data_IF_144391689638
#
_entry.id   IF_144391689638
#
_cell.length_a   1.000
_cell.length_b   1.000
_cell.length_c   1.000
_cell.angle_alpha   90.00
_cell.angle_beta   90.00
_cell.angle_gamma   90.00
#
_symmetry.space_group_name_H-M   'P 1'
#
loop_
_entity.id
_entity.type
_entity.pdbx_description
1 polymer ?
#
# COMPACT_ATOMS: atom_id res chain seq x y z
N UNK A 1 6.23 -22.90 34.38
CA UNK A 1 7.13 -22.26 33.21
C UNK A 1 6.59 -21.87 32.22
N UNK A 2 6.17 -20.79 32.42
CA UNK A 2 4.90 -20.05 31.94
C UNK A 2 5.00 -20.29 30.41
N UNK A 3 3.84 -21.03 29.65
CA UNK A 3 3.70 -20.97 27.99
C UNK A 3 3.36 -20.04 27.49
N UNK A 4 2.62 -18.70 28.27
CA UNK A 4 2.19 -17.57 27.66
C UNK A 4 3.98 -16.94 27.05
N UNK A 5 4.30 -16.80 28.18
CA UNK A 5 5.82 -15.81 28.23
C UNK A 5 7.01 -16.14 26.85
N UNK A 6 6.61 -17.93 26.44
CA UNK A 6 7.51 -18.44 25.26
C UNK A 6 6.62 -17.75 24.35
N UNK A 7 5.24 -17.90 24.07
CA UNK A 7 4.36 -17.36 22.75
C UNK A 7 4.72 -15.98 22.31
N UNK A 8 5.25 -15.14 23.28
CA UNK A 8 5.18 -13.28 23.34
C UNK A 8 6.97 -13.24 22.92
N UNK A 9 7.90 -14.45 23.31
CA UNK A 9 9.00 -14.54 22.28
C UNK A 9 9.42 -15.19 21.12
N UNK A 10 8.08 -15.65 20.35
CA UNK A 10 8.62 -16.46 18.92
C UNK A 10 8.96 -15.78 18.02
N UNK A 11 7.99 -14.28 17.74
CA UNK A 11 8.34 -13.61 16.51
C UNK A 11 8.07 -11.67 17.02
N UNK A 12 8.81 -11.57 18.28
CA UNK A 12 9.21 -10.13 17.66
C UNK A 12 9.55 -9.51 16.96
N UNK A 13 10.76 -9.89 16.16
CA UNK A 13 11.28 -9.21 15.73
C UNK A 13 10.51 -9.64 13.68
N UNK A 14 10.03 -10.40 13.45
CA UNK A 14 9.19 -10.10 12.44
C UNK A 14 7.74 -9.15 12.43
N UNK A 15 7.27 -8.99 13.73
CA UNK A 15 6.44 -8.25 13.51
C UNK A 15 6.78 -6.45 13.70
N UNK A 16 8.23 -6.50 14.30
CA UNK A 16 9.04 -4.89 14.52
C UNK A 16 9.58 -4.81 12.71
N UNK A 17 9.83 -5.73 11.75
CA UNK A 17 9.91 -5.54 10.73
C UNK A 17 8.67 -4.92 10.28
N UNK A 18 7.91 -6.28 10.05
CA UNK A 18 6.57 -5.88 9.49
C UNK A 18 5.91 -3.83 9.82
N UNK A 19 6.12 -4.05 10.95
CA UNK A 19 5.64 -2.66 11.54
C UNK A 19 6.90 -1.12 10.41
N UNK A 20 7.86 -1.46 10.75
CA UNK A 20 8.69 -0.69 9.93
C UNK A 20 8.35 -0.58 8.68
N UNK A 21 8.35 -1.84 7.99
CA UNK A 21 7.70 -1.70 6.47
C UNK A 21 6.25 -0.61 6.09
N UNK A 22 5.34 -1.27 6.94
CA UNK A 22 4.56 -0.59 7.45
C UNK A 22 4.22 1.26 7.67
N UNK A 23 5.31 1.53 8.33
CA UNK A 23 5.59 2.99 8.55
C UNK A 23 6.64 3.45 7.11
N UNK A 24 7.35 3.12 6.28
CA UNK A 24 7.62 2.80 5.23
C UNK A 24 6.83 3.72 4.04
N UNK A 25 5.72 2.44 4.18
CA UNK A 25 4.79 2.45 3.34
C UNK A 25 4.26 3.67 3.32
N UNK A 26 3.46 3.88 4.43
CA UNK A 26 2.74 4.94 4.81
C UNK A 26 3.60 6.39 4.30
N UNK A 27 5.02 6.23 4.71
CA UNK A 27 5.87 7.99 4.72
C UNK A 27 5.97 8.04 2.75
N UNK A 28 5.79 6.75 2.70
CA UNK A 28 5.80 6.83 0.69
C UNK A 28 4.60 7.11 0.30
N UNK A 29 3.60 7.05 0.84
CA UNK A 29 2.23 7.28 0.41
C UNK A 29 2.03 8.40 0.30
N UNK A 30 2.31 8.92 1.79
CA UNK A 30 1.75 10.46 1.99
C UNK A 30 2.80 11.21 0.83
N UNK A 31 3.83 11.52 0.81
CA UNK A 31 4.33 11.84 -0.33
C UNK A 31 3.68 11.93 -1.48
N UNK A 32 3.48 10.74 -1.96
CA UNK A 32 2.87 10.35 -3.46
C UNK A 32 1.52 11.27 -3.27
N UNK A 33 0.96 11.00 -2.56
CA UNK A 33 -0.41 11.82 -2.08
C UNK A 33 -0.52 13.20 -2.41
N UNK A 34 0.44 13.89 -1.64
CA UNK A 34 1.16 15.19 -2.10
C UNK A 34 1.29 15.39 -3.16
N UNK A 35 2.24 14.82 -3.70
CA UNK A 35 2.36 15.27 -4.99
C UNK A 35 1.51 15.35 -6.01
N UNK A 36 0.42 14.04 -6.16
CA UNK A 36 -0.40 13.88 -6.93
C UNK A 36 -1.08 15.44 -7.13
N UNK A 37 -1.52 15.42 -6.04
CA UNK A 37 -2.78 16.99 -5.19
C UNK A 37 -2.07 17.84 -5.73
N UNK A 38 -0.92 18.56 -5.20
CA UNK A 38 -0.29 19.85 -5.35
C UNK A 38 -0.03 20.15 -7.08
N UNK A 39 0.57 18.89 -7.37
CA UNK A 39 1.34 19.28 -8.94
C UNK A 39 0.25 18.54 -10.30
N UNK A 40 -0.45 18.12 -9.84
CA UNK A 40 -1.14 17.42 -10.78
C UNK A 40 -2.98 17.42 -10.38
N UNK A 41 -3.51 17.86 -9.74
CA UNK A 41 -4.69 18.09 -9.05
C UNK A 41 -5.54 16.64 -9.24
N UNK A 42 -4.61 15.81 -9.15
CA UNK A 42 -5.49 14.13 -9.10
C UNK A 42 -5.23 13.36 -7.34
N UNK A 43 -5.43 12.57 -7.50
CA UNK A 43 -5.60 11.91 -6.26
C UNK A 43 -4.83 9.88 -6.62
N UNK A 44 -4.19 9.97 -5.90
CA UNK A 44 -3.47 8.48 -6.02
C UNK A 44 -4.23 6.96 -6.40
N UNK A 45 -5.79 7.08 -6.02
CA UNK A 45 -7.02 6.16 -6.59
C UNK A 45 -7.14 6.49 -8.12
N UNK A 46 -6.91 7.91 -8.76
CA UNK A 46 -7.64 8.00 -9.78
C UNK A 46 -6.28 8.20 -11.00
N UNK A 47 -5.01 8.00 -10.17
CA UNK A 47 -3.96 7.90 -10.81
C UNK A 47 -3.53 6.08 -10.89
N UNK A 48 -4.33 5.84 -10.15
CA UNK A 48 -4.08 3.88 -9.82
C UNK A 48 -4.79 3.53 -11.09
N UNK A 49 -6.18 4.03 -11.22
CA UNK A 49 -7.16 3.54 -12.33
C UNK A 49 -6.75 3.82 -13.31
N UNK A 50 -5.99 5.37 -13.97
CA UNK A 50 -5.92 5.72 -15.70
C UNK A 50 -4.78 4.70 -15.34
N UNK A 51 -3.38 4.46 -14.23
CA UNK A 51 -2.50 3.67 -15.41
C UNK A 51 -2.81 2.43 -15.52
N UNK A 52 -3.83 2.15 -14.94
CA UNK A 52 -4.43 0.68 -15.31
C UNK A 52 -5.15 0.64 -16.66
N UNK A 53 -5.93 1.26 -16.83
CA UNK A 53 -6.46 1.51 -18.48
C UNK A 53 -5.33 1.77 -19.07
N UNK A 54 -4.44 3.15 -19.17
CA UNK A 54 -3.29 3.29 -19.80
C UNK A 54 -2.85 1.78 -20.77
N UNK A 55 -2.41 0.60 -19.80
CA UNK A 55 -1.75 -0.35 -20.42
C UNK A 55 -2.78 -1.35 -20.85
N UNK A 56 -4.46 -0.87 -20.78
CA UNK A 56 -5.22 -2.28 -21.71
C UNK A 56 -6.03 -1.05 -22.54
N UNK A 57 -5.23 -0.89 -23.70
CA UNK A 57 -5.33 0.09 -24.62
C UNK A 57 -6.50 -0.64 -25.24
N UNK A 58 -7.55 -2.19 -25.45
CA UNK A 58 -8.71 -2.87 -25.99
C UNK A 58 -9.88 -2.32 -24.81
N UNK A 59 -9.42 -1.88 -23.66
CA UNK A 59 -10.58 -1.34 -22.63
C UNK A 59 -10.70 -2.99 -21.38
N UNK A 60 -10.92 -2.51 -20.09
CA UNK A 60 -10.77 -3.29 -19.18
C UNK A 60 -12.07 -3.03 -18.70
N UNK A 61 -12.66 -4.33 -18.36
CA UNK A 61 -13.87 -4.48 -17.57
C UNK A 61 -13.77 -4.04 -16.04
N UNK A 62 -15.17 -3.38 -15.81
CA UNK A 62 -15.27 -3.03 -14.29
C UNK A 62 -14.78 -4.23 -13.58
N UNK A 63 -15.05 -5.70 -13.66
CA UNK A 63 -14.43 -6.64 -12.48
C UNK A 63 -13.05 -6.97 -12.35
N UNK A 64 -12.09 -6.30 -13.58
CA UNK A 64 -11.33 -6.55 -13.58
C UNK A 64 -10.12 -5.16 -13.21
N UNK A 65 -10.52 -3.88 -12.98
CA UNK A 65 -10.56 -2.97 -12.39
C UNK A 65 -10.72 -2.45 -10.86
N UNK A 66 -11.53 -3.70 -10.22
CA UNK A 66 -11.87 -3.83 -8.95
C UNK A 66 -10.70 -4.62 -8.07
N UNK A 67 -9.68 -5.53 -8.11
CA UNK A 67 -9.20 -6.94 -8.42
C UNK A 67 -8.00 -6.14 -7.78
#
# INVERSE_FOLDING_TARGET
>A
MDLEARAHSEHPEALRLWLRLLTCTQLIEKQVRAGLRERFDTTLPRFDLMSQLERAPEGMKMSELSR
#
